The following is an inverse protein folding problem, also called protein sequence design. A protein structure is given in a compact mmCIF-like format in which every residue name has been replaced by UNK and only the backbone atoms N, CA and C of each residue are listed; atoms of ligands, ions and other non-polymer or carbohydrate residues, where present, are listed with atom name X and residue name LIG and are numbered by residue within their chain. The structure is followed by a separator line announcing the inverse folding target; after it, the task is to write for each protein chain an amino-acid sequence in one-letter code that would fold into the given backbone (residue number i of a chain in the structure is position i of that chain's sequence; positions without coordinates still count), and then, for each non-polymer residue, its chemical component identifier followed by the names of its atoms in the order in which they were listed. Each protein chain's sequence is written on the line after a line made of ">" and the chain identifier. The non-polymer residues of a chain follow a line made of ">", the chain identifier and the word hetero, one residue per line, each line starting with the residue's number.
data_IF_214815652915
#
_entry.id   IF_214815652915
#
_cell.length_a   1.000
_cell.length_b   1.000
_cell.length_c   1.000
_cell.angle_alpha   90.00
_cell.angle_beta   90.00
_cell.angle_gamma   90.00
#
_symmetry.space_group_name_H-M   'P 1'
#
loop_
_entity.id
_entity.type
_entity.pdbx_description
1 polymer ?
#
# COMPACT_ATOMS: atom_id res chain seq x y z
N UNK A 1 15.12 8.17 13.02
CA UNK A 1 14.68 7.10 12.06
C UNK A 1 15.59 6.34 11.26
N UNK A 2 15.44 5.21 11.85
CA UNK A 2 16.36 4.16 10.73
C UNK A 2 15.98 3.63 9.79
N UNK A 3 16.27 4.19 8.40
CA UNK A 3 16.48 4.12 7.16
C UNK A 3 16.37 2.44 7.17
N UNK A 4 15.66 1.43 7.18
CA UNK A 4 15.92 0.23 6.70
C UNK A 4 16.43 -0.23 5.23
N UNK A 5 17.36 0.15 5.08
CA UNK A 5 17.80 -0.24 3.77
C UNK A 5 17.99 -1.96 3.38
N UNK A 6 16.07 -2.35 3.41
CA UNK A 6 15.84 -3.80 3.06
C UNK A 6 16.47 -3.57 1.30
N UNK A 7 17.35 -4.59 0.90
CA UNK A 7 17.68 -4.74 -0.41
C UNK A 7 16.12 -5.43 -1.29
N UNK A 8 15.47 -4.54 -1.80
CA UNK A 8 14.11 -4.86 -2.85
C UNK A 8 14.37 -4.56 -3.90
N UNK A 9 13.72 -5.89 -5.00
CA UNK A 9 13.63 -5.34 -6.30
C UNK A 9 12.39 -5.13 -6.93
N UNK A 10 12.10 -3.68 -7.32
CA UNK A 10 10.64 -3.02 -7.90
C UNK A 10 11.10 -3.22 -9.31
N UNK A 11 9.47 -4.37 -9.69
CA UNK A 11 9.46 -4.53 -11.00
C UNK A 11 7.91 -3.90 -11.43
N UNK A 12 7.85 -2.99 -12.51
CA UNK A 12 6.24 -2.90 -13.22
C UNK A 12 5.64 -4.10 -13.32
N UNK A 13 4.37 -3.84 -13.17
CA UNK A 13 3.54 -4.59 -13.60
C UNK A 13 2.25 -3.84 -14.15
N UNK A 14 1.40 -4.55 -14.96
CA UNK A 14 0.03 -3.87 -15.54
C UNK A 14 -0.82 -4.46 -14.83
N UNK A 15 -1.94 -4.73 -15.08
CA UNK A 15 -3.37 -5.27 -14.73
C UNK A 15 -2.68 -6.74 -14.40
N UNK A 16 -3.34 -7.21 -12.91
CA UNK A 16 -3.10 -8.08 -12.47
C UNK A 16 -4.72 -8.75 -12.56
N UNK A 17 -4.65 -9.84 -12.79
CA UNK A 17 -6.35 -10.33 -12.72
C UNK A 17 -6.69 -11.69 -11.48
N UNK A 18 -7.77 -11.13 -10.86
CA UNK A 18 -8.02 -12.06 -9.77
C UNK A 18 -8.52 -13.88 -10.38
N UNK A 19 -7.39 -14.97 -10.00
CA UNK A 19 -7.12 -16.19 -10.81
C UNK A 19 -8.83 -16.52 -11.25
N UNK A 20 -9.96 -16.59 -10.01
CA UNK A 20 -11.06 -17.55 -10.03
C UNK A 20 -12.35 -16.27 -10.24
N UNK A 21 -11.69 -15.13 -10.24
CA UNK A 21 -13.47 -14.24 -10.79
C UNK A 21 -13.06 -13.14 -11.73
N UNK A 22 -13.70 -13.74 -12.99
CA UNK A 22 -13.65 -13.11 -14.48
C UNK A 22 -13.86 -11.64 -14.28
N UNK A 23 -13.43 -10.98 -14.57
CA UNK A 23 -13.07 -9.67 -14.92
C UNK A 23 -12.97 -8.67 -14.21
N UNK A 24 -12.64 -9.51 -12.73
CA UNK A 24 -11.91 -8.69 -11.27
C UNK A 24 -10.51 -8.14 -11.55
N UNK A 25 -10.00 -7.72 -11.28
CA UNK A 25 -8.46 -6.95 -11.74
C UNK A 25 -8.01 -5.23 -10.71
N UNK A 26 -6.87 -5.59 -10.92
CA UNK A 26 -6.26 -4.69 -9.77
C UNK A 26 -4.63 -4.17 -10.58
N UNK A 27 -4.73 -2.76 -10.66
CA UNK A 27 -3.38 -2.23 -11.22
C UNK A 27 -2.67 -1.76 -9.87
N UNK A 28 -1.46 -2.72 -9.26
CA UNK A 28 -0.66 -1.77 -8.72
C UNK A 28 0.37 -1.14 -9.41
N UNK A 29 1.09 -0.03 -8.82
CA UNK A 29 2.11 0.76 -9.54
C UNK A 29 3.56 -0.26 -9.29
N UNK A 30 3.63 -0.92 -8.95
CA UNK A 30 4.95 -2.38 -9.42
C UNK A 30 4.82 -3.56 -8.49
N UNK A 31 5.25 -4.65 -8.23
CA UNK A 31 5.40 -5.63 -7.52
C UNK A 31 7.10 -5.30 -7.25
N UNK A 32 7.14 -6.04 -5.64
CA UNK A 32 8.17 -5.60 -5.08
C UNK A 32 8.63 -7.47 -4.31
N UNK A 33 9.69 -7.59 -4.68
CA UNK A 33 10.62 -9.01 -4.35
C UNK A 33 11.80 -8.37 -3.06
N UNK A 34 10.94 -8.67 -1.72
CA UNK A 34 11.51 -8.76 -0.76
C UNK A 34 12.73 -9.96 -0.67
N UNK A 35 14.34 -9.25 -0.64
CA UNK A 35 15.24 -10.46 -0.57
C UNK A 35 15.04 -11.21 1.10
N UNK A 36 14.73 -10.39 2.22
CA UNK A 36 14.96 -11.23 3.30
C UNK A 36 14.13 -11.61 3.26
N UNK A 37 12.34 -11.61 3.10
CA UNK A 37 11.66 -12.64 3.32
C UNK A 37 10.89 -13.45 2.57
N UNK A 38 12.04 -13.67 1.35
CA UNK A 38 12.07 -14.13 -0.10
C UNK A 38 10.39 -14.44 -0.81
N UNK A 39 9.88 -13.22 -0.71
CA UNK A 39 8.42 -13.38 -1.04
C UNK A 39 8.76 -11.84 -1.94
N UNK A 40 7.07 -12.34 -2.55
CA UNK A 40 6.57 -10.36 -3.48
C UNK A 40 5.92 -10.03 -2.50
N UNK A 41 5.75 -8.80 -3.03
CA UNK A 41 4.42 -7.89 -2.49
C UNK A 41 4.37 -6.90 -3.33
N UNK A 42 3.30 -5.85 -2.68
CA UNK A 42 2.45 -4.93 -3.73
C UNK A 42 3.69 -3.49 -3.60
N UNK A 43 3.49 -2.52 -4.45
CA UNK A 43 3.82 -1.23 -4.64
C UNK A 43 3.10 -0.48 -4.62
N UNK A 44 2.32 0.68 -3.97
CA UNK A 44 1.22 1.56 -4.23
C UNK A 44 1.95 2.61 -4.24
N UNK A 45 2.31 4.03 -5.16
CA UNK A 45 2.60 5.27 -4.89
C UNK A 45 1.90 6.23 -4.78
N UNK A 46 1.53 6.60 -3.97
CA UNK A 46 0.79 8.44 -4.08
C UNK A 46 1.93 9.78 -4.09
N UNK A 47 1.75 10.87 -5.01
CA UNK A 47 2.30 11.78 -5.55
C UNK A 47 1.46 12.93 -5.55
N UNK A 48 0.87 13.32 -4.43
CA UNK A 48 -0.15 14.77 -4.31
C UNK A 48 0.28 15.80 -4.72
N UNK A 49 0.49 16.10 -5.44
CA UNK A 49 1.03 17.66 -5.95
C UNK A 49 0.03 19.20 -5.19
N UNK A 50 -1.10 18.63 -4.97
CA UNK A 50 -1.74 19.67 -3.71
C UNK A 50 -0.54 19.94 -2.49
N UNK A 51 -0.20 19.05 -2.22
CA UNK A 51 0.91 18.60 -0.82
C UNK A 51 2.09 18.57 -1.34
N UNK A 52 2.93 18.89 -2.15
CA UNK A 52 3.99 19.13 -2.55
C UNK A 52 4.75 20.54 -1.43
N UNK A 53 5.92 19.99 -0.94
CA UNK A 53 6.53 20.69 0.22
C UNK A 53 5.67 20.62 1.37
N UNK A 54 4.58 19.91 1.74
CA UNK A 54 4.60 19.61 3.21
C UNK A 54 5.20 18.76 3.77
N UNK A 55 5.04 18.57 4.90
CA UNK A 55 4.98 17.43 6.14
C UNK A 55 4.36 15.96 6.09
N UNK A 56 4.91 14.87 5.82
CA UNK A 56 4.38 14.19 6.40
C UNK A 56 2.21 14.08 7.21
N UNK A 57 2.82 14.58 8.39
CA UNK A 57 1.71 15.30 9.82
C UNK A 57 0.61 15.62 8.52
N UNK A 58 1.38 16.20 7.38
CA UNK A 58 -0.22 17.64 7.20
C UNK A 58 -0.78 16.86 5.68
N UNK A 59 -0.66 15.39 5.23
CA UNK A 59 -1.10 14.65 4.57
C UNK A 59 -2.44 14.02 5.43
N UNK A 60 -3.30 14.03 4.38
CA UNK A 60 -4.89 13.72 5.04
C UNK A 60 -4.83 12.52 5.11
N UNK A 61 -4.39 11.69 4.77
CA UNK A 61 -4.78 10.14 4.28
C UNK A 61 -3.58 9.41 5.49
N UNK A 62 -2.59 9.88 6.19
CA UNK A 62 -1.88 9.69 7.56
C UNK A 62 -2.58 9.80 8.69
N UNK A 63 -2.45 8.94 9.43
CA UNK A 63 -3.17 8.81 10.94
C UNK A 63 -1.56 9.11 11.89
N UNK A 64 -1.39 10.14 12.68
CA UNK A 64 -0.44 9.90 14.06
C UNK A 64 -0.94 9.58 15.15
N UNK A 65 -0.27 8.10 15.78
CA UNK A 65 -0.87 7.81 16.76
C UNK A 65 0.07 7.57 17.67
N UNK A 66 0.37 8.58 18.63
CA UNK A 66 1.44 8.87 19.33
C UNK A 66 2.83 8.85 19.24
N UNK A 67 2.85 9.16 18.26
CA UNK A 67 4.23 9.74 16.88
C UNK A 67 4.85 8.29 16.11
N UNK A 68 3.31 7.27 15.72
CA UNK A 68 2.97 6.42 15.10
C UNK A 68 2.68 6.72 13.50
N UNK A 69 3.35 7.26 12.59
CA UNK A 69 2.42 7.46 11.56
C UNK A 69 2.04 6.46 10.31
N UNK A 70 0.84 6.42 10.06
CA UNK A 70 0.88 5.07 9.30
C UNK A 70 -0.49 5.63 8.48
N UNK A 71 -1.06 4.79 7.55
CA UNK A 71 -2.08 5.08 6.64
C UNK A 71 -3.77 5.26 7.36
N UNK A 72 -4.34 6.06 7.45
CA UNK A 72 -5.76 5.90 7.75
C UNK A 72 -6.61 4.80 7.56
N UNK A 73 -6.51 3.68 8.51
CA UNK A 73 -7.48 2.58 7.94
C UNK A 73 -9.14 3.27 7.40
N UNK A 74 -9.48 4.08 7.64
CA UNK A 74 -10.69 4.37 7.02
C UNK A 74 -10.68 5.24 6.12
N UNK A 75 -9.51 5.47 5.56
CA UNK A 75 -9.39 6.27 3.93
C UNK A 75 -8.89 5.35 3.15
N UNK A 76 -9.55 5.58 1.98
CA UNK A 76 -9.66 5.01 0.25
C UNK A 76 -8.76 3.98 0.17
N UNK A 77 -7.24 4.90 0.31
CA UNK A 77 -6.51 4.36 -0.39
C UNK A 77 -5.57 2.94 0.53
N UNK A 78 -6.11 3.02 1.79
CA UNK A 78 -6.62 1.59 2.82
C UNK A 78 -7.07 0.58 2.12
N UNK A 79 -8.83 0.71 1.61
CA UNK A 79 -9.37 -0.22 0.89
C UNK A 79 -8.75 -0.59 -0.64
N UNK A 80 -7.98 0.61 -1.22
CA UNK A 80 -7.39 0.22 -2.40
C UNK A 80 -6.25 -1.19 -2.17
N UNK A 81 -5.63 -0.92 -1.40
CA UNK A 81 -4.18 -1.53 -0.90
C UNK A 81 -5.06 -2.96 -0.97
N UNK A 82 -5.72 -2.76 0.57
CA UNK A 82 -6.09 -4.20 0.54
C UNK A 82 -6.94 -5.00 -0.87
N UNK A 83 -7.52 -4.27 -1.08
CA UNK A 83 -8.30 -4.93 -2.82
C UNK A 83 -7.33 -5.36 -3.43
N UNK A 84 -6.19 -4.57 -3.96
CA UNK A 84 -4.92 -5.09 -4.56
C UNK A 84 -4.14 -6.11 -4.32
N UNK A 85 -4.10 -6.64 -2.72
CA UNK A 85 -3.74 -7.85 -1.89
C UNK A 85 -4.43 -8.62 -2.21
N UNK A 86 -6.21 -8.47 -2.05
CA UNK A 86 -6.79 -9.86 -2.29
C UNK A 86 -6.82 -10.23 -3.64
N UNK A 87 -6.99 -9.30 -4.89
CA UNK A 87 -6.87 -9.71 -6.17
C UNK A 87 -5.94 -10.65 -6.49
N UNK A 88 -4.57 -10.19 -6.04
CA UNK A 88 -3.28 -10.87 -6.49
C UNK A 88 -2.66 -11.56 -5.44
N UNK A 89 -3.51 -11.84 -4.45
CA UNK A 89 -2.78 -12.96 -3.44
C UNK A 89 -1.66 -12.57 -2.85
N UNK A 90 -1.33 -11.53 -2.71
CA UNK A 90 -0.56 -10.70 -1.87
C UNK A 90 -0.30 -10.43 -0.78
N UNK A 91 0.43 -10.77 -0.24
CA UNK A 91 0.24 -10.78 1.76
C UNK A 91 1.12 -9.35 2.33
N UNK A 92 1.43 -8.28 1.74
CA UNK A 92 1.53 -7.39 2.12
C UNK A 92 2.27 -6.40 0.55
N UNK A 93 1.78 -4.54 0.86
CA UNK A 93 2.12 -3.53 0.00
C UNK A 93 3.11 -2.59 0.44
N UNK A 94 4.03 -2.44 0.04
CA UNK A 94 4.42 -1.09 0.48
C UNK A 94 3.60 0.26 -0.34
N UNK A 95 3.12 0.85 0.86
CA UNK A 95 2.66 2.15 0.68
C UNK A 95 3.52 3.54 0.71
N UNK A 96 3.58 4.06 -0.46
CA UNK A 96 4.61 5.33 -0.50
C UNK A 96 3.56 6.84 -0.59
N UNK A 97 4.41 7.50 -0.11
CA UNK A 97 3.79 8.67 -0.17
C UNK A 97 4.98 9.44 -0.41
N UNK A 98 4.76 10.59 -1.65
CA UNK A 98 5.87 11.01 -1.85
C UNK A 98 5.78 12.57 -1.87
N UNK A 99 6.03 13.55 -1.04
CA UNK A 99 5.60 15.01 -0.59
C UNK A 99 6.54 15.60 -1.85
N UNK A 100 7.47 15.31 -2.65
CA UNK A 100 8.49 16.19 -3.07
C UNK A 100 9.72 16.33 -2.53
N UNK A 101 9.41 16.39 -0.98
CA UNK A 101 11.17 16.62 -0.08
C UNK A 101 10.88 15.68 0.89
N UNK A 102 9.77 14.76 1.52
CA UNK A 102 10.07 13.95 2.15
C UNK A 102 9.18 12.87 1.40
N UNK A 103 9.64 11.62 1.74
CA UNK A 103 9.17 10.27 1.77
C UNK A 103 8.55 9.30 2.46
N UNK A 104 7.37 8.75 2.51
CA UNK A 104 6.62 8.11 3.70
C UNK A 104 6.69 6.50 3.21
N UNK A 105 7.00 5.81 3.94
CA UNK A 105 6.64 4.38 3.63
C UNK A 105 6.37 3.64 4.51
N UNK A 106 4.97 2.75 4.35
CA UNK A 106 4.86 1.91 4.77
C UNK A 106 4.51 0.38 4.57
N UNK A 107 4.50 -0.39 5.03
CA UNK A 107 4.01 -1.52 4.71
C UNK A 107 3.47 -2.20 5.32
N UNK A 108 1.84 -2.27 4.46
CA UNK A 108 0.48 -2.76 5.24
C UNK A 108 0.65 -4.15 4.80
N UNK A 109 -0.05 -4.67 5.55
CA UNK A 109 -0.55 -5.88 5.61
C UNK A 109 -1.78 -6.49 5.09
N UNK A 110 -2.14 -7.25 4.43
CA UNK A 110 -3.25 -7.64 4.38
C UNK A 110 -4.52 -8.10 5.55
N UNK A 111 -5.19 -7.93 6.23
CA UNK A 111 -6.26 -7.56 6.69
C UNK A 111 -7.64 -8.56 6.87
N UNK A 112 -7.12 -9.75 6.45
CA UNK A 112 -8.33 -10.75 6.23
C UNK A 112 -10.15 -10.67 7.09
N UNK A 113 -9.75 -10.42 8.38
CA UNK A 113 -11.09 -9.94 8.99
C UNK A 113 -11.47 -8.76 8.76
N UNK A 114 -10.62 -7.33 8.48
CA UNK A 114 -11.36 -6.59 8.31
C UNK A 114 -12.19 -6.18 6.95
N UNK A 115 -11.34 -7.26 5.73
CA UNK A 115 -11.88 -6.90 4.22
C UNK A 115 -13.05 -8.21 4.12
N UNK A 116 -13.05 -9.45 5.02
CA UNK A 116 -14.30 -9.75 5.26
C UNK A 116 -15.55 -8.77 5.76
N UNK A 117 -15.13 -8.80 7.10
CA UNK A 117 -16.15 -7.78 7.59
C UNK A 117 -16.88 -6.57 6.94
N UNK A 118 -15.93 -6.20 5.91
CA UNK A 118 -16.78 -4.70 4.70
C UNK A 118 -16.81 -5.09 3.93
N UNK A 119 -16.70 -6.70 3.21
CA UNK A 119 -17.42 -7.52 2.00
C UNK A 119 -18.62 -7.66 2.48
N UNK A 120 -19.06 -8.03 3.69
CA UNK A 120 -20.11 -8.51 3.91
C UNK A 120 -21.40 -7.84 4.25
N UNK A 121 -21.44 -6.34 4.27
CA UNK A 121 -22.32 -5.00 4.58
C UNK A 121 -22.94 -4.80 3.35
N UNK A 122 -24.10 -5.71 3.59
CA UNK A 122 -25.14 -5.28 2.53
C UNK A 122 -26.07 -3.61 2.30
#
# INVERSE_FOLDING_TARGET
>A
MEQNNTPVTVEKCGIILHSEIPGLGASPDGKVYDTVCNKFGGLEVKCPISKAGMTIEQGFYLANDNGNIHLKISHDYFYQVQGQMFISGLEWTDFVVWLGKEIFIERVKFDFDLWHSRSMRN
#
